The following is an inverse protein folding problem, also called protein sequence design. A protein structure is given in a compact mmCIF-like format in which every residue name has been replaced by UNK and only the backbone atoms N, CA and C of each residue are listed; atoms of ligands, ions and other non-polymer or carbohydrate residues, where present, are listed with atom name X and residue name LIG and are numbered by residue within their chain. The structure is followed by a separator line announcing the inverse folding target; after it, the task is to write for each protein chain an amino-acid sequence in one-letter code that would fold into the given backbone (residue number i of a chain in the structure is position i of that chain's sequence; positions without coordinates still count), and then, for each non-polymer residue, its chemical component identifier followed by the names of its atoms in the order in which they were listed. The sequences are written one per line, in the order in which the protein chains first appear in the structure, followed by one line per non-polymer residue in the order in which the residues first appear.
data_IF_593366281069
#
_entry.id   IF_593366281069
#
_cell.length_a   1.000
_cell.length_b   1.000
_cell.length_c   1.000
_cell.angle_alpha   90.00
_cell.angle_beta   90.00
_cell.angle_gamma   90.00
#
_symmetry.space_group_name_H-M   'P 1'
#
loop_
_entity.id
_entity.type
_entity.pdbx_description
1 polymer ?
#
# COMPACT_ATOMS: atom_id res chain seq x y z
N UNK A 1 -17.69 -34.17 6.82
CA UNK A 1 -17.92 -33.39 6.02
C UNK A 1 -17.21 -32.24 5.29
N UNK A 2 -15.96 -32.37 4.82
CA UNK A 2 -15.19 -31.20 4.51
C UNK A 2 -15.87 -31.23 2.56
N UNK A 3 -16.01 -30.05 2.83
CA UNK A 3 -15.85 -29.14 1.52
C UNK A 3 -14.89 -28.50 0.93
N UNK A 4 -13.85 -29.62 -0.01
CA UNK A 4 -13.16 -29.24 -0.54
C UNK A 4 -13.26 -28.04 -1.60
N UNK A 5 -12.62 -26.48 -1.10
CA UNK A 5 -13.02 -25.59 -2.45
C UNK A 5 -12.15 -26.12 -3.64
N UNK A 6 -12.90 -26.55 -4.74
CA UNK A 6 -12.40 -26.73 -5.61
C UNK A 6 -12.22 -25.40 -6.59
N UNK A 7 -11.69 -24.79 -6.77
CA UNK A 7 -10.58 -23.76 -7.42
C UNK A 7 -11.29 -23.69 -9.39
N UNK A 8 -11.96 -23.19 -10.12
CA UNK A 8 -11.88 -23.70 -11.50
C UNK A 8 -10.36 -23.15 -11.88
N UNK A 9 -9.97 -24.29 -12.63
CA UNK A 9 -8.70 -24.29 -13.58
C UNK A 9 -9.08 -23.27 -14.91
N UNK A 10 -9.27 -22.29 -15.21
CA UNK A 10 -8.98 -21.80 -16.38
C UNK A 10 -8.21 -20.71 -16.52
N UNK A 11 -6.59 -21.53 -17.32
CA UNK A 11 -5.81 -20.57 -17.79
C UNK A 11 -5.80 -19.98 -18.54
N UNK A 12 -6.36 -18.25 -17.89
CA UNK A 12 -5.79 -17.45 -18.49
C UNK A 12 -4.24 -17.17 -18.15
N UNK A 13 -4.00 -16.88 -19.97
CA UNK A 13 -2.46 -16.62 -20.14
C UNK A 13 -1.42 -15.69 -18.80
N UNK A 14 -0.66 -16.03 -18.38
CA UNK A 14 0.31 -15.13 -17.54
C UNK A 14 1.07 -14.60 -18.69
N UNK A 15 1.00 -12.83 -18.66
CA UNK A 15 1.24 -11.86 -19.49
C UNK A 15 2.79 -12.09 -18.24
N UNK A 16 3.37 -12.45 -18.11
CA UNK A 16 5.10 -12.34 -17.47
C UNK A 16 5.69 -10.83 -17.67
N UNK A 17 4.79 -9.99 -17.35
CA UNK A 17 5.56 -8.62 -18.04
C UNK A 17 6.37 -8.17 -16.59
N UNK A 18 8.09 -8.13 -17.04
CA UNK A 18 8.50 -7.51 -16.05
C UNK A 18 7.51 -5.74 -15.49
N UNK A 19 7.60 -5.82 -14.44
CA UNK A 19 6.91 -4.67 -13.50
C UNK A 19 7.65 -3.40 -13.56
N UNK A 20 7.09 -2.52 -14.14
CA UNK A 20 7.92 -1.24 -14.74
C UNK A 20 7.98 -0.31 -13.45
N UNK A 21 9.35 0.06 -12.69
CA UNK A 21 9.39 0.86 -12.20
C UNK A 21 9.76 2.72 -12.24
N UNK A 22 9.59 2.56 -13.90
CA UNK A 22 9.42 4.15 -14.30
C UNK A 22 8.29 4.75 -13.94
N UNK A 23 8.78 5.91 -13.09
CA UNK A 23 7.61 6.96 -12.45
C UNK A 23 6.70 7.40 -13.61
N UNK A 24 7.25 7.76 -14.76
CA UNK A 24 6.42 8.35 -15.78
C UNK A 24 6.70 7.44 -17.00
N UNK A 25 6.02 6.50 -17.39
CA UNK A 25 5.79 5.93 -19.26
C UNK A 25 5.46 6.96 -19.72
N UNK A 26 5.58 6.41 -20.65
CA UNK A 26 4.81 7.15 -22.28
C UNK A 26 3.78 6.64 -22.25
N UNK A 27 3.21 5.41 -21.70
CA UNK A 27 2.20 4.99 -21.67
C UNK A 27 1.56 4.09 -20.00
N UNK A 28 0.78 4.13 -19.93
CA UNK A 28 0.17 3.68 -18.19
C UNK A 28 -0.93 2.47 -18.87
N UNK A 29 -0.60 1.01 -18.11
CA UNK A 29 -1.73 -0.05 -18.01
C UNK A 29 -2.83 0.50 -17.64
N UNK A 30 -3.89 0.15 -18.47
CA UNK A 30 -5.02 0.51 -18.29
C UNK A 30 -5.67 -0.69 -17.50
N UNK A 31 -6.69 -0.75 -16.26
CA UNK A 31 -7.02 -1.10 -15.37
C UNK A 31 -8.48 -1.97 -15.60
N UNK A 32 -8.09 -3.62 -15.62
CA UNK A 32 -9.25 -4.37 -15.80
C UNK A 32 -10.27 -4.71 -15.11
N UNK A 33 -11.29 -4.03 -14.82
CA UNK A 33 -11.95 -4.94 -13.31
C UNK A 33 -12.71 -6.19 -13.73
N UNK A 34 -11.97 -7.27 -13.05
CA UNK A 34 -12.67 -8.82 -12.83
C UNK A 34 -13.03 -9.29 -11.58
N UNK A 35 -13.32 -8.36 -10.83
CA UNK A 35 -14.27 -8.72 -9.54
C UNK A 35 -15.67 -8.84 -9.50
N UNK A 36 -16.00 -9.45 -8.78
CA UNK A 36 -17.68 -10.13 -9.38
C UNK A 36 -18.88 -8.80 -8.90
N UNK A 37 -20.25 -9.31 -9.26
CA UNK A 37 -20.81 -8.10 -9.03
C UNK A 37 -21.38 -7.98 -7.53
N UNK A 38 -20.91 -8.94 -6.97
CA UNK A 38 -20.78 -8.94 -5.30
C UNK A 38 -19.89 -7.88 -4.74
N UNK A 39 -18.70 -8.53 -5.23
CA UNK A 39 -17.46 -7.64 -4.85
C UNK A 39 -17.60 -6.41 -5.06
N UNK A 40 -18.11 -5.39 -6.42
CA UNK A 40 -18.41 -4.58 -6.49
C UNK A 40 -19.22 -3.45 -6.28
N UNK A 41 -20.39 -4.31 -5.64
CA UNK A 41 -21.49 -3.82 -4.46
C UNK A 41 -20.27 -3.38 -3.63
N UNK A 42 -20.26 -4.51 -2.95
CA UNK A 42 -19.19 -4.00 -1.66
C UNK A 42 -18.18 -3.29 -2.06
N UNK A 43 -17.45 -2.92 -2.47
CA UNK A 43 -16.83 -1.86 -2.75
C UNK A 43 -17.32 -0.30 -2.84
N UNK A 44 -17.94 -0.41 -3.66
CA UNK A 44 -19.33 0.41 -3.84
C UNK A 44 -19.68 1.25 -2.50
N UNK A 45 -20.45 0.71 -1.42
CA UNK A 45 -20.74 0.83 -0.43
C UNK A 45 -20.20 0.82 0.63
N UNK A 46 -19.05 -0.04 0.53
CA UNK A 46 -17.70 0.38 1.75
C UNK A 46 -16.72 1.39 1.45
N UNK A 47 -16.10 1.47 0.43
CA UNK A 47 -15.15 2.51 0.24
C UNK A 47 -15.76 3.66 -1.23
N UNK A 48 -16.73 3.68 -1.63
CA UNK A 48 -17.47 4.92 -2.41
C UNK A 48 -16.75 4.35 -3.80
N UNK A 49 -16.39 3.21 -4.25
CA UNK A 49 -15.77 2.85 -5.06
C UNK A 49 -16.62 2.47 -6.52
N UNK A 50 -16.55 3.37 -7.40
CA UNK A 50 -17.38 3.39 -8.68
C UNK A 50 -16.16 3.40 -9.92
N UNK A 51 -16.12 3.34 -11.45
CA UNK A 51 -15.63 2.97 -12.46
C UNK A 51 -14.71 4.59 -12.90
N UNK A 52 -15.85 5.57 -12.16
CA UNK A 52 -15.42 7.10 -12.77
C UNK A 52 -14.03 7.39 -11.48
N UNK A 53 -14.58 7.11 -9.97
CA UNK A 53 -13.93 6.98 -9.15
C UNK A 53 -12.39 6.23 -9.11
N UNK A 54 -12.37 5.08 -9.43
CA UNK A 54 -11.34 4.55 -9.82
C UNK A 54 -10.20 5.03 -10.74
N UNK A 55 -10.68 5.66 -11.97
CA UNK A 55 -9.74 5.74 -13.40
C UNK A 55 -9.29 7.77 -12.99
N UNK A 56 -10.12 8.20 -11.90
CA UNK A 56 -9.83 9.74 -11.38
C UNK A 56 -8.61 9.29 -10.05
N UNK A 57 -8.73 8.34 -9.45
CA UNK A 57 -7.66 8.57 -8.30
C UNK A 57 -6.65 7.74 -8.96
N UNK A 58 -6.97 7.19 -9.62
CA UNK A 58 -5.23 6.40 -10.60
C UNK A 58 -4.38 7.17 -11.13
N UNK A 59 -5.59 8.65 -11.85
CA UNK A 59 -4.67 9.32 -12.84
C UNK A 59 -4.29 10.87 -11.55
N UNK A 60 -5.33 11.21 -10.74
CA UNK A 60 -4.08 11.75 -9.76
C UNK A 60 -3.32 11.18 -9.31
N UNK A 61 -3.25 10.01 -8.66
CA UNK A 61 -1.90 9.22 -7.73
C UNK A 61 -0.72 9.43 -8.90
N UNK A 62 -1.01 8.84 -10.03
CA UNK A 62 0.10 9.01 -11.22
C UNK A 62 0.94 10.50 -11.22
N UNK A 63 -0.42 11.30 -10.97
CA UNK A 63 0.25 12.59 -11.13
C UNK A 63 0.90 12.73 -10.50
N UNK A 64 0.52 13.21 -9.25
CA UNK A 64 1.47 13.07 -8.19
C UNK A 64 2.64 12.64 -7.90
N UNK A 65 2.52 11.21 -8.19
CA UNK A 65 3.87 10.23 -7.98
C UNK A 65 4.67 11.30 -8.78
N UNK A 66 4.52 11.45 -10.36
CA UNK A 66 5.23 12.25 -11.49
C UNK A 66 6.00 13.55 -10.74
N UNK A 67 5.19 13.80 -10.17
CA UNK A 67 5.68 15.76 -9.31
C UNK A 67 6.31 15.62 -8.43
N UNK A 68 6.33 14.35 -7.97
CA UNK A 68 7.27 14.35 -6.12
C UNK A 68 8.25 14.22 -6.39
N UNK A 69 9.66 15.20 -5.65
CA UNK A 69 11.02 15.30 -6.27
C UNK A 69 11.85 13.99 -5.56
N UNK A 70 11.18 13.58 -4.41
CA UNK A 70 12.04 12.27 -3.42
C UNK A 70 11.41 11.04 -4.12
N UNK A 71 10.98 10.58 -4.58
CA UNK A 71 9.89 9.31 -4.98
C UNK A 71 11.01 9.33 -6.65
N UNK A 72 12.47 8.47 -6.59
CA UNK A 72 12.90 8.41 -7.93
C UNK A 72 12.59 6.93 -8.60
N UNK A 73 12.31 5.42 -8.33
CA UNK A 73 11.23 4.42 -8.91
C UNK A 73 10.18 4.51 -8.05
N UNK A 74 9.22 4.31 -8.70
CA UNK A 74 7.66 3.57 -8.16
C UNK A 74 6.56 3.32 -9.05
N UNK A 75 6.31 2.06 -8.86
CA UNK A 75 5.36 0.96 -9.53
C UNK A 75 4.21 1.92 -9.67
N UNK A 76 3.65 2.46 -10.87
CA UNK A 76 2.76 3.16 -11.45
C UNK A 76 1.24 2.01 -11.86
N UNK A 77 1.70 0.96 -11.61
CA UNK A 77 0.59 0.08 -12.32
C UNK A 77 -0.60 0.19 -11.46
N UNK A 78 -2.02 -0.36 -12.14
CA UNK A 78 -3.22 0.07 -11.39
C UNK A 78 -3.57 -0.52 -10.48
N UNK A 79 -2.90 -2.36 -11.02
CA UNK A 79 -3.62 -3.14 -9.87
C UNK A 79 -2.85 -2.44 -8.08
N UNK A 80 -1.49 -2.14 -8.54
CA UNK A 80 -0.74 -1.95 -7.23
C UNK A 80 -1.40 -0.80 -6.70
N UNK A 81 -1.50 0.64 -7.43
CA UNK A 81 -1.54 1.73 -7.19
C UNK A 81 -3.16 1.44 -6.43
N UNK A 82 -4.50 0.89 -6.75
CA UNK A 82 -5.31 0.78 -6.47
C UNK A 82 -5.60 0.13 -4.85
N UNK A 83 -4.88 -0.39 -4.09
CA UNK A 83 -4.20 -1.21 -3.01
C UNK A 83 -4.15 -0.01 -2.18
N UNK A 84 -3.69 1.07 -2.39
CA UNK A 84 -3.37 2.16 -1.46
C UNK A 84 -4.53 2.95 -1.53
N UNK A 85 -5.25 2.92 -2.95
CA UNK A 85 -6.39 3.67 -2.26
C UNK A 85 -7.63 3.05 -2.11
N UNK A 86 -7.58 2.02 -2.31
CA UNK A 86 -8.54 0.69 -1.65
C UNK A 86 -8.56 0.84 -0.02
N UNK A 87 -6.94 0.65 0.72
CA UNK A 87 -6.57 0.79 1.90
C UNK A 87 -7.10 2.22 2.52
N UNK A 88 -7.49 3.21 2.03
CA UNK A 88 -8.03 4.16 2.65
C UNK A 88 -8.77 4.83 2.09
N UNK A 89 -10.16 3.67 1.35
CA UNK A 89 -11.33 4.30 1.08
C UNK A 89 -11.34 5.39 -0.32
N UNK A 90 -10.47 5.39 -0.73
CA UNK A 90 -10.08 6.71 -1.54
C UNK A 90 -9.82 7.97 -1.59
N UNK A 91 -9.64 8.14 0.16
CA UNK A 91 -8.57 9.46 0.42
C UNK A 91 -6.93 9.48 -0.21
N UNK A 92 -7.26 10.11 -1.22
CA UNK A 92 -6.30 10.64 -1.97
C UNK A 92 -5.03 11.05 -1.13
N UNK A 93 -4.97 12.06 -0.32
CA UNK A 93 -4.01 12.45 0.68
C UNK A 93 -3.65 11.44 1.57
N UNK A 94 -4.32 10.67 2.27
CA UNK A 94 -3.38 9.68 2.95
C UNK A 94 -3.17 8.10 2.36
N UNK A 95 -4.13 8.03 1.18
CA UNK A 95 -3.32 6.93 0.08
C UNK A 95 -1.91 7.09 -0.43
N UNK A 96 -1.75 8.65 -0.87
CA UNK A 96 0.03 9.29 -1.35
C UNK A 96 0.65 9.40 0.00
N UNK A 97 0.21 9.88 0.85
CA UNK A 97 1.51 9.56 1.96
C UNK A 97 1.58 7.84 2.17
N UNK A 98 1.11 6.87 2.57
CA UNK A 98 0.90 5.48 2.72
C UNK A 98 2.15 5.14 1.57
N UNK A 99 1.55 5.56 0.62
CA UNK A 99 2.46 4.83 -0.46
C UNK A 99 4.12 5.70 -0.98
N UNK A 100 4.07 7.10 -0.70
CA UNK A 100 5.10 7.64 -0.02
C UNK A 100 6.41 6.36 1.53
N UNK A 101 5.44 6.87 2.03
CA UNK A 101 6.09 5.68 3.34
C UNK A 101 6.63 4.23 2.65
N UNK A 102 6.12 3.80 2.09
CA UNK A 102 6.27 2.79 1.87
C UNK A 102 7.45 2.29 0.69
N UNK A 103 7.88 3.58 -0.23
CA UNK A 103 8.36 3.68 -1.18
C UNK A 103 10.03 3.92 -0.35
N UNK A 104 10.30 4.69 0.58
CA UNK A 104 10.97 4.74 1.04
C UNK A 104 12.03 3.09 1.54
N UNK A 105 11.19 2.80 2.04
CA UNK A 105 11.72 0.96 1.94
C UNK A 105 12.50 0.60 0.90
N UNK A 106 12.25 0.74 -0.49
CA UNK A 106 12.57 0.23 -1.35
C UNK A 106 14.05 0.87 -1.95
N UNK A 107 14.75 1.66 -0.94
CA UNK A 107 15.72 2.66 -1.19
C UNK A 107 16.76 1.80 -0.76
N UNK A 108 17.83 0.93 -1.49
CA UNK A 108 18.97 0.00 -1.13
C UNK A 108 19.91 0.46 0.14
N UNK A 109 19.95 2.25 0.05
CA UNK A 109 20.82 2.46 1.16
C UNK A 109 19.33 2.39 2.94
N UNK A 110 18.85 2.43 2.39
CA UNK A 110 17.66 1.91 3.36
C UNK A 110 17.55 0.72 4.00
N UNK A 111 17.52 -0.07 3.13
CA UNK A 111 17.85 -1.76 2.82
C UNK A 111 18.64 -2.15 3.77
N UNK A 112 20.05 -1.92 3.51
CA UNK A 112 21.53 -1.99 3.72
C UNK A 112 21.71 -1.38 5.09
N UNK A 113 21.41 -0.09 4.85
CA UNK A 113 22.03 0.86 6.44
C UNK A 113 21.03 0.59 7.65
N UNK A 114 19.35 0.25 7.33
CA UNK A 114 18.59 0.40 8.51
C UNK A 114 17.61 1.78 8.61
N UNK A 115 16.49 1.66 9.37
CA UNK A 115 16.72 3.06 9.55
C UNK A 115 16.28 3.18 11.45
N UNK A 116 16.57 4.47 11.83
CA UNK A 116 16.50 4.84 12.95
C UNK A 116 15.31 5.45 13.39
N UNK A 117 14.56 5.18 14.03
CA UNK A 117 12.89 5.91 14.34
C UNK A 117 13.12 6.45 15.82
N UNK A 118 12.90 7.93 15.66
CA UNK A 118 13.12 9.15 16.76
C UNK A 118 11.42 9.20 17.03
N UNK A 119 11.42 8.76 18.23
CA UNK A 119 10.18 8.95 18.99
C UNK A 119 9.71 10.17 20.06
N UNK A 120 9.85 11.05 19.54
CA UNK A 120 9.68 12.48 20.37
C UNK A 120 8.37 12.21 21.92
N UNK A 121 8.94 11.93 22.89
CA UNK A 121 7.98 11.38 23.79
C UNK A 121 7.95 12.93 24.66
N UNK A 122 8.45 13.91 24.51
CA UNK A 122 8.44 15.07 25.16
C UNK A 122 7.48 16.55 26.29
N UNK A 123 6.21 15.28 25.29
CA UNK A 123 5.04 15.75 26.10
C UNK A 123 4.19 14.50 26.19
N UNK A 124 4.48 13.35 27.33
CA UNK A 124 3.93 12.05 27.27
C UNK A 124 4.25 12.24 28.43
N UNK A 125 2.68 12.05 29.42
CA UNK A 125 2.24 11.97 30.54
C UNK A 125 2.14 10.65 31.22
N UNK A 126 2.08 9.99 32.37
CA UNK A 126 2.03 8.73 33.08
C UNK A 126 0.69 8.02 32.38
N UNK A 127 -0.12 9.50 32.24
CA UNK A 127 -1.72 8.70 31.60
C UNK A 127 -1.27 8.42 30.44
N UNK A 128 -0.69 8.27 29.30
CA UNK A 128 -0.42 7.90 28.15
C UNK A 128 -0.10 6.48 28.36
N UNK A 129 1.29 6.19 29.34
CA UNK A 129 1.59 5.05 29.31
C UNK A 129 0.93 3.73 30.19
N UNK A 130 -0.64 4.40 30.64
CA UNK A 130 -1.49 3.34 30.87
C UNK A 130 -2.77 3.69 29.77
N UNK A 131 -2.41 3.96 28.60
CA UNK A 131 -3.49 3.50 27.97
C UNK A 131 -2.68 2.26 26.48
N UNK A 132 -1.38 1.86 27.02
CA UNK A 132 -0.79 0.37 26.41
C UNK A 132 -0.62 -0.54 27.25
N UNK A 133 -0.52 -1.36 27.25
CA UNK A 133 0.11 -2.46 28.14
C UNK A 133 1.44 -2.23 27.46
N UNK A 134 2.57 -2.81 28.27
CA UNK A 134 4.08 -2.84 27.70
C UNK A 134 4.26 -3.98 27.07
N UNK A 135 3.44 -5.25 27.35
CA UNK A 135 3.31 -6.26 26.46
C UNK A 135 2.87 -5.70 24.80
N UNK A 136 1.72 -5.14 24.52
CA UNK A 136 0.85 -4.71 23.92
C UNK A 136 2.10 -3.43 22.81
N UNK A 137 2.80 -3.01 23.15
CA UNK A 137 3.91 -2.36 22.66
C UNK A 137 4.97 -3.35 21.95
N UNK A 138 5.22 -3.91 22.90
CA UNK A 138 6.71 -5.04 22.50
C UNK A 138 5.75 -5.76 21.32
N UNK A 139 4.15 -6.89 21.05
CA UNK A 139 4.20 -6.72 20.43
C UNK A 139 3.87 -6.07 19.01
N UNK A 140 3.46 -4.44 19.20
CA UNK A 140 3.41 -3.59 17.90
C UNK A 140 4.65 -4.07 17.11
N UNK A 141 6.07 -3.68 18.13
CA UNK A 141 7.54 -3.40 17.41
C UNK A 141 7.65 -4.72 16.62
N UNK A 142 6.87 -6.22 17.38
CA UNK A 142 7.17 -7.15 17.21
C UNK A 142 7.20 -7.35 15.79
N UNK A 143 5.26 -7.65 15.49
CA UNK A 143 4.46 -7.16 14.64
C UNK A 143 5.14 -6.53 12.77
N UNK A 144 5.64 -5.21 13.90
CA UNK A 144 6.67 -3.92 12.50
C UNK A 144 7.48 -4.78 12.00
N UNK A 145 8.38 -5.51 12.71
CA UNK A 145 9.73 -6.27 12.71
C UNK A 145 9.47 -7.24 10.94
N UNK A 146 8.23 -8.04 11.64
CA UNK A 146 8.11 -9.16 10.53
C UNK A 146 6.89 -8.46 9.54
N UNK A 147 6.01 -7.54 9.47
CA UNK A 147 5.45 -6.90 8.16
C UNK A 147 6.17 -5.89 7.44
N UNK A 148 7.49 -5.53 7.81
CA UNK A 148 8.30 -4.83 6.65
C UNK A 148 9.62 -5.06 6.88
N UNK A 149 10.14 -5.14 5.41
CA UNK A 149 11.17 -6.04 4.81
C UNK A 149 12.48 -4.74 5.60
N UNK A 150 12.43 -4.49 6.32
CA UNK A 150 13.66 -2.65 7.24
C UNK A 150 14.38 -3.62 8.35
N UNK A 151 14.89 -3.21 8.27
CA UNK A 151 16.56 -3.44 9.07
C UNK A 151 16.41 -2.37 10.34
N UNK A 152 15.55 -2.56 11.84
CA UNK A 152 16.16 -1.37 12.55
C UNK A 152 16.72 -2.00 13.33
N UNK A 153 17.45 -0.66 13.60
CA UNK A 153 18.77 -0.48 14.39
C UNK A 153 18.94 -0.30 15.58
N UNK A 154 19.09 -0.85 16.65
CA UNK A 154 18.93 -0.52 18.31
C UNK A 154 19.64 0.72 18.81
#
# INVERSE_FOLDING_TARGET
AETAFVMPTTAAAAAGGRFSVNKCPSEYLEYVCDLSDGDRQLAKVELGEDDQVRTQGLQHMRDWIGRHPHIRKCRTDPVFLLRFLRARKFNLPQACEMLESLSVYDDQRVQIGGGVAIIDCQGATMAHFTLFKLSDIRNFMECLKHALPVRVQE
#
